data_IF_707308044420
#
_entry.id   IF_707308044420
#
_cell.length_a   1.000
_cell.length_b   1.000
_cell.length_c   1.000
_cell.angle_alpha   90.00
_cell.angle_beta   90.00
_cell.angle_gamma   90.00
#
_symmetry.space_group_name_H-M   'P 1'
#
loop_
_entity.id
_entity.type
_entity.pdbx_description
1 polymer ?
#
# COMPACT_ATOMS: atom_id res chain seq x y z
N UNK A 1 -4.73 24.46 -7.10
CA UNK A 1 -4.33 22.81 -6.46
C UNK A 1 -4.76 22.21 -8.05
N UNK A 2 -3.71 21.55 -8.58
CA UNK A 2 -3.69 21.07 -9.80
C UNK A 2 -4.04 19.63 -9.58
N UNK A 3 -5.09 18.52 -10.11
CA UNK A 3 -5.69 17.37 -9.90
C UNK A 3 -5.76 16.36 -10.71
N UNK A 4 -4.67 15.75 -11.00
CA UNK A 4 -5.02 14.59 -12.36
C UNK A 4 -5.48 13.50 -11.79
N UNK A 5 -7.43 12.99 -12.19
CA UNK A 5 -7.70 12.06 -11.91
C UNK A 5 -7.73 10.81 -13.21
N UNK A 6 -8.07 9.48 -12.80
CA UNK A 6 -7.41 8.91 -13.82
C UNK A 6 -5.51 8.02 -14.26
N UNK A 7 -4.87 9.10 -13.25
CA UNK A 7 -3.50 9.24 -13.40
C UNK A 7 -3.00 8.13 -13.34
N UNK A 8 -2.38 6.91 -13.82
CA UNK A 8 -1.60 6.09 -13.48
C UNK A 8 -0.18 6.51 -13.02
N UNK A 9 0.26 6.74 -12.25
CA UNK A 9 1.74 6.74 -11.97
C UNK A 9 2.46 5.72 -12.32
N UNK A 10 3.62 6.06 -13.17
CA UNK A 10 4.36 4.62 -13.64
C UNK A 10 6.13 4.64 -13.28
N UNK A 11 6.74 5.58 -12.87
CA UNK A 11 7.55 5.76 -12.21
C UNK A 11 7.95 7.12 -11.84
N UNK A 12 9.06 7.22 -10.57
CA UNK A 12 9.41 8.62 -10.31
C UNK A 12 11.27 8.09 -10.15
N UNK A 13 11.70 9.32 -11.25
CA UNK A 13 12.73 9.47 -11.60
C UNK A 13 13.76 10.67 -10.45
N UNK A 14 14.36 10.32 -9.42
CA UNK A 14 15.29 11.15 -8.60
C UNK A 14 16.15 11.91 -8.97
N UNK A 15 16.64 12.85 -9.47
CA UNK A 15 17.61 13.66 -9.89
C UNK A 15 18.64 14.73 -9.02
N UNK A 16 18.28 13.95 -7.90
CA UNK A 16 19.33 14.78 -6.98
C UNK A 16 18.30 16.01 -5.92
N UNK A 17 18.47 17.10 -7.20
CA UNK A 17 17.46 18.17 -6.50
C UNK A 17 16.43 18.38 -7.34
N UNK A 18 15.89 17.99 -7.37
CA UNK A 18 14.07 16.99 -8.08
C UNK A 18 13.87 15.89 -8.00
N UNK A 19 12.56 15.39 -8.53
CA UNK A 19 12.03 14.32 -8.48
C UNK A 19 10.87 14.39 -9.91
N UNK A 20 11.14 13.49 -10.80
CA UNK A 20 10.34 13.75 -11.90
C UNK A 20 9.09 12.47 -12.01
N UNK A 21 8.21 13.33 -11.89
CA UNK A 21 6.98 11.57 -11.67
C UNK A 21 6.52 11.51 -13.34
N UNK A 22 6.40 10.48 -13.67
CA UNK A 22 5.98 9.90 -14.97
C UNK A 22 4.71 9.44 -14.55
N UNK A 23 3.59 9.62 -15.39
CA UNK A 23 2.31 9.06 -15.09
C UNK A 23 1.55 8.84 -16.61
N UNK A 24 0.51 8.46 -16.93
CA UNK A 24 -0.13 7.86 -18.14
C UNK A 24 -1.27 8.02 -17.70
N UNK A 25 -2.19 8.89 -18.84
CA UNK A 25 -3.52 8.97 -18.73
C UNK A 25 -4.11 8.86 -19.92
N UNK A 26 -5.38 7.90 -20.04
CA UNK A 26 -5.89 7.30 -21.65
C UNK A 26 -4.57 6.93 -22.64
N UNK A 27 -4.13 6.12 -21.66
CA UNK A 27 -2.60 5.45 -22.64
C UNK A 27 -1.71 6.59 -23.15
N UNK A 28 -1.65 7.68 -22.59
CA UNK A 28 -0.99 8.89 -22.75
C UNK A 28 -0.07 8.95 -21.83
N UNK A 29 1.04 9.02 -22.02
CA UNK A 29 2.40 9.81 -21.29
C UNK A 29 2.59 10.87 -21.09
N UNK A 30 2.74 11.15 -19.73
CA UNK A 30 3.02 12.49 -19.19
C UNK A 30 3.92 12.49 -17.96
N UNK A 31 4.37 13.28 -17.47
CA UNK A 31 5.28 14.01 -16.41
C UNK A 31 5.26 15.52 -15.74
N UNK A 32 5.59 15.12 -14.76
CA UNK A 32 5.70 15.99 -13.69
C UNK A 32 6.65 16.56 -12.95
N UNK A 33 7.57 17.55 -13.01
CA UNK A 33 8.66 17.87 -11.81
C UNK A 33 8.22 18.30 -11.04
N UNK A 34 8.92 18.10 -9.84
CA UNK A 34 8.47 18.98 -8.34
C UNK A 34 10.31 18.58 -7.65
N UNK A 35 9.85 19.39 -6.84
CA UNK A 35 11.53 19.33 -5.02
C UNK A 35 11.03 17.95 -4.92
N UNK A 36 9.88 17.78 -4.46
CA UNK A 36 9.39 16.58 -2.79
C UNK A 36 8.18 16.00 -3.99
N UNK A 37 7.87 14.29 -3.59
CA UNK A 37 7.20 13.55 -3.78
C UNK A 37 6.52 13.37 -2.64
N UNK A 38 5.52 13.02 -2.40
CA UNK A 38 4.86 12.27 -1.53
C UNK A 38 4.07 10.94 -1.73
N UNK A 39 3.99 9.77 -1.29
CA UNK A 39 3.20 8.64 -2.06
C UNK A 39 2.59 8.49 -0.65
N UNK A 40 0.99 8.42 -1.30
CA UNK A 40 -0.10 8.31 -0.27
C UNK A 40 -0.84 7.07 -0.89
N UNK A 41 -0.40 6.54 -1.27
CA UNK A 41 -1.44 5.50 -2.45
C UNK A 41 -2.20 4.14 -1.98
N UNK A 42 -1.80 3.70 -0.37
CA UNK A 42 -2.61 3.00 0.55
C UNK A 42 -2.05 2.72 1.17
N UNK A 43 -2.18 1.41 2.45
CA UNK A 43 -1.39 0.99 3.30
C UNK A 43 -1.44 -0.81 3.79
N UNK A 44 -0.44 -1.40 3.71
CA UNK A 44 -0.66 -3.16 3.86
C UNK A 44 -0.66 -2.94 5.66
N UNK A 45 -1.46 -4.26 5.77
CA UNK A 45 -1.15 -4.93 7.40
C UNK A 45 0.40 -4.85 7.85
N UNK A 46 0.28 -4.70 8.98
CA UNK A 46 1.69 -5.32 9.14
C UNK A 46 1.63 -7.01 9.64
N UNK A 47 1.99 -7.67 9.15
CA UNK A 47 0.93 -9.27 9.42
C UNK A 47 2.70 -9.60 9.17
N UNK A 48 3.85 -9.21 8.30
CA UNK A 48 4.73 -10.20 8.62
C UNK A 48 6.17 -10.42 9.50
N UNK A 49 6.54 -11.33 9.87
CA UNK A 49 7.83 -11.02 10.99
C UNK A 49 6.75 -11.58 12.49
N UNK A 50 5.43 -11.55 12.55
CA UNK A 50 4.62 -12.02 13.72
C UNK A 50 4.84 -13.09 14.47
N UNK A 51 5.35 -14.04 13.80
CA UNK A 51 5.28 -15.28 13.97
C UNK A 51 3.70 -16.23 13.90
N UNK A 52 3.04 -15.70 13.35
CA UNK A 52 1.43 -15.90 13.18
C UNK A 52 1.18 -17.26 12.25
N UNK A 53 2.15 -17.82 11.81
CA UNK A 53 1.93 -19.31 11.36
C UNK A 53 2.73 -20.44 12.09
N UNK A 54 3.33 -19.93 12.91
CA UNK A 54 4.11 -20.90 14.49
C UNK A 54 2.74 -20.72 15.18
N UNK A 55 2.07 -19.90 15.63
CA UNK A 55 0.86 -19.41 16.35
C UNK A 55 -0.25 -20.15 15.49
N UNK A 56 -0.37 -20.72 14.19
CA UNK A 56 -1.49 -21.37 13.67
C UNK A 56 -2.86 -20.17 13.51
N UNK A 57 -2.54 -18.74 13.40
CA UNK A 57 -3.08 -17.81 13.14
C UNK A 57 -3.54 -17.50 11.92
N UNK A 58 -4.62 -17.56 10.98
CA UNK A 58 -4.12 -17.28 9.53
C UNK A 58 -4.54 -16.02 9.23
N UNK A 59 -3.69 -15.50 7.89
CA UNK A 59 -4.25 -14.90 7.02
C UNK A 59 -4.47 -14.86 5.70
N UNK A 60 -5.32 -13.92 5.36
CA UNK A 60 -6.01 -13.90 3.42
C UNK A 60 -4.93 -13.72 2.45
N UNK A 61 -4.88 -13.60 1.46
CA UNK A 61 -4.26 -13.20 0.29
C UNK A 61 -4.18 -11.92 0.31
N UNK A 62 -4.44 -11.12 1.19
CA UNK A 62 -4.41 -9.81 0.80
C UNK A 62 -3.46 -9.51 2.23
N UNK A 63 -2.73 -10.11 3.15
CA UNK A 63 -2.40 -10.35 4.53
C UNK A 63 -2.69 -10.07 5.61
N UNK A 64 -4.46 -9.99 5.58
CA UNK A 64 -4.83 -9.35 6.71
C UNK A 64 -5.08 -10.80 7.62
N UNK A 65 -5.49 -10.72 8.94
CA UNK A 65 -5.74 -11.72 9.85
C UNK A 65 -6.96 -12.05 9.86
N UNK A 66 -7.35 -13.48 9.59
CA UNK A 66 -8.56 -13.34 9.54
C UNK A 66 -9.36 -13.25 10.75
N UNK A 67 -10.30 -12.53 11.39
CA UNK A 67 -10.80 -12.51 12.26
C UNK A 67 -12.87 -12.66 12.47
N UNK A 68 -13.50 -12.74 13.42
CA UNK A 68 -14.87 -13.43 13.18
C UNK A 68 -15.17 -11.76 13.62
N UNK A 69 -16.61 -11.45 13.71
CA UNK A 69 -17.40 -10.33 13.84
C UNK A 69 -16.93 -9.18 15.12
N UNK A 70 -16.06 -10.40 15.99
CA UNK A 70 -15.81 -9.91 17.55
C UNK A 70 -14.38 -9.73 17.50
N UNK A 71 -13.28 -9.46 16.39
CA UNK A 71 -12.15 -9.88 16.02
C UNK A 71 -11.41 -10.79 16.49
N UNK A 72 -11.79 -12.23 17.10
CA UNK A 72 -11.30 -13.56 17.15
C UNK A 72 -10.72 -13.82 16.34
N UNK A 73 -9.40 -14.26 16.54
CA UNK A 73 -8.46 -15.06 15.07
C UNK A 73 -8.87 -16.29 15.09
N UNK A 74 -7.81 -17.59 13.90
CA UNK A 74 -8.50 -18.88 14.23
C UNK A 74 -8.06 -19.38 15.58
N UNK A 75 -7.67 -18.62 16.22
CA UNK A 75 -6.90 -18.90 17.76
C UNK A 75 -7.71 -18.44 19.06
N UNK A 76 -8.51 -19.17 19.77
CA UNK A 76 -9.50 -18.75 20.35
C UNK A 76 -9.38 -17.19 21.65
N UNK A 77 -7.85 -17.65 21.52
CA UNK A 77 -7.43 -16.41 22.48
C UNK A 77 -6.51 -15.44 22.32
N UNK A 78 -6.40 -15.38 20.92
CA UNK A 78 -5.54 -14.60 20.02
C UNK A 78 -6.98 -13.67 19.16
N UNK A 79 -6.77 -12.17 19.53
CA UNK A 79 -7.05 -11.28 19.12
C UNK A 79 -6.81 -10.22 18.28
N UNK A 80 -7.28 -9.31 16.62
CA UNK A 80 -6.74 -8.79 15.83
C UNK A 80 -7.75 -7.70 15.73
N UNK A 81 -7.42 -6.55 15.59
CA UNK A 81 -8.75 -5.16 15.77
C UNK A 81 -7.76 -4.11 15.02
#
# INVERSE_FOLDING_TARGET
MDIHVNAMAKEAVDNGDSVTVKYEIDGKANEVEADYVLVCVGRRPNTEDLGLEALGVKTNDRGLIEVDNQGRTSVKNIFAI
#
